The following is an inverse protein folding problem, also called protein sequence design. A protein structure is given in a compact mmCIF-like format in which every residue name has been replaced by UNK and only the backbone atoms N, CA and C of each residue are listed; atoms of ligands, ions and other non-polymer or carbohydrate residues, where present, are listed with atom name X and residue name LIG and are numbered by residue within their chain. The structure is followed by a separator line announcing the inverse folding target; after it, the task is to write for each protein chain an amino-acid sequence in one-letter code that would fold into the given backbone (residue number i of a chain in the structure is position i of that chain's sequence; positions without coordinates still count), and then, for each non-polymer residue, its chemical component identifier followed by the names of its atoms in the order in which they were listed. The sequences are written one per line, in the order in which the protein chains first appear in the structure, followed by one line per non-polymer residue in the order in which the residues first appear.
data_IF_191470577877
#
_entry.id   IF_191470577877
#
_cell.length_a   1.000
_cell.length_b   1.000
_cell.length_c   1.000
_cell.angle_alpha   90.00
_cell.angle_beta   90.00
_cell.angle_gamma   90.00
#
_symmetry.space_group_name_H-M   'P 1'
#
loop_
_entity.id
_entity.type
_entity.pdbx_description
1 polymer ?
#
# COMPACT_ATOMS: atom_id res chain seq x y z
N UNK A 1 -13.34 7.84 -6.91
CA UNK A 1 -12.91 6.71 -5.77
C UNK A 1 -11.63 5.57 -5.68
N UNK A 2 -11.49 4.85 -7.02
CA UNK A 2 -10.72 3.88 -7.24
C UNK A 2 -9.44 4.11 -6.94
N UNK A 3 -8.95 5.39 -7.39
CA UNK A 3 -7.20 5.92 -7.07
C UNK A 3 -7.37 5.76 -5.97
N UNK A 4 -8.20 6.40 -5.32
CA UNK A 4 -7.67 6.81 -3.40
C UNK A 4 -7.39 5.37 -2.95
N UNK A 5 -8.97 4.36 -2.84
CA UNK A 5 -8.55 3.61 -2.61
C UNK A 5 -7.59 2.13 -3.04
N UNK A 6 -7.00 2.43 -4.12
CA UNK A 6 -5.35 1.91 -4.65
C UNK A 6 -4.37 2.31 -4.01
N UNK A 7 -4.41 3.93 -3.74
CA UNK A 7 -3.49 4.23 -3.01
C UNK A 7 -3.19 3.70 -1.47
N UNK A 8 -4.61 3.46 -0.59
CA UNK A 8 -5.17 2.65 0.52
C UNK A 8 -4.15 2.08 1.01
N UNK A 9 -3.83 0.61 -0.09
CA UNK A 9 -3.27 -0.69 -0.11
C UNK A 9 -1.95 0.01 -0.01
N UNK A 10 -1.38 0.39 -0.83
CA UNK A 10 0.07 1.04 -0.59
C UNK A 10 0.49 2.03 0.41
N UNK A 11 -0.44 2.71 1.11
CA UNK A 11 -0.37 3.20 2.49
C UNK A 11 0.10 2.26 3.46
N UNK A 12 -1.15 1.54 3.44
CA UNK A 12 -0.85 0.53 4.46
C UNK A 12 0.34 -0.65 4.64
N UNK A 13 0.50 -1.10 3.71
CA UNK A 13 1.91 -1.63 3.29
C UNK A 13 3.22 -1.27 3.77
N UNK A 14 3.39 0.30 3.21
CA UNK A 14 4.40 1.48 3.65
C UNK A 14 4.28 1.91 5.42
N UNK A 15 3.47 1.71 5.84
CA UNK A 15 3.38 1.96 7.38
C UNK A 15 4.04 0.89 8.21
N UNK A 16 3.42 -0.81 7.53
CA UNK A 16 3.59 -1.76 8.08
C UNK A 16 5.35 -2.27 8.02
N UNK A 17 5.89 -1.85 6.84
CA UNK A 17 7.40 -1.92 6.27
C UNK A 17 8.10 -1.20 7.31
N UNK A 18 7.88 0.67 7.80
CA UNK A 18 8.68 1.38 8.35
C UNK A 18 8.42 1.15 9.62
N UNK A 19 7.14 0.81 10.41
CA UNK A 19 7.07 0.13 11.54
C UNK A 19 7.98 -0.80 12.34
N UNK A 20 7.99 -1.86 10.76
CA UNK A 20 9.11 -2.85 11.19
C UNK A 20 10.41 -2.65 11.34
N UNK A 21 10.95 -1.87 10.68
CA UNK A 21 12.37 -1.18 9.91
C UNK A 21 12.76 -0.45 11.49
N UNK A 22 11.54 -0.02 12.19
CA UNK A 22 11.68 0.94 13.11
C UNK A 22 12.35 0.12 14.42
N UNK A 23 11.49 -0.75 14.45
CA UNK A 23 11.56 -1.66 15.63
C UNK A 23 12.58 -2.69 15.69
N UNK A 24 12.59 -3.67 14.48
CA UNK A 24 13.44 -5.00 14.04
C UNK A 24 14.27 -4.65 13.56
N UNK A 25 15.34 -5.99 13.17
CA UNK A 25 16.15 -6.43 11.79
C UNK A 25 15.33 -6.56 11.01
N UNK A 26 16.17 -6.31 9.82
CA UNK A 26 15.42 -6.66 8.51
C UNK A 26 15.13 -7.97 7.96
N UNK A 27 16.05 -8.79 8.58
CA UNK A 27 15.70 -10.45 8.23
C UNK A 27 14.46 -10.38 8.96
N UNK A 28 13.98 -10.06 10.08
CA UNK A 28 13.02 -10.27 10.91
C UNK A 28 11.69 -9.90 10.30
N UNK A 29 11.72 -8.98 9.41
CA UNK A 29 10.63 -8.11 8.99
C UNK A 29 10.24 -8.84 7.42
N UNK A 30 11.20 -9.38 6.87
CA UNK A 30 11.46 -10.37 5.69
C UNK A 30 10.92 -11.72 5.77
N UNK A 31 10.66 -12.31 7.74
CA UNK A 31 10.09 -13.09 7.64
C UNK A 31 8.91 -13.37 8.99
N UNK A 32 8.49 -12.39 8.51
CA UNK A 32 7.66 -11.64 10.10
C UNK A 32 6.04 -12.16 9.84
N UNK A 33 5.78 -13.25 8.91
CA UNK A 33 4.65 -14.16 8.48
C UNK A 33 4.64 -15.71 9.15
N UNK A 34 6.08 -15.65 9.42
CA UNK A 34 6.29 -17.26 9.80
C UNK A 34 5.24 -17.44 11.49
N UNK A 35 5.37 -18.37 11.86
CA UNK A 35 4.44 -18.65 13.28
C UNK A 35 5.73 -18.64 14.20
N UNK A 36 7.15 -18.46 14.09
CA UNK A 36 8.02 -18.49 15.23
C UNK A 36 7.87 -17.00 15.34
N UNK A 37 7.53 -15.88 14.74
CA UNK A 37 7.57 -14.79 14.60
C UNK A 37 6.42 -13.88 15.17
N UNK A 38 5.36 -14.58 15.85
CA UNK A 38 3.95 -14.18 16.16
C UNK A 38 3.61 -13.20 16.82
N UNK A 39 4.75 -13.24 18.07
CA UNK A 39 4.74 -12.37 19.14
C UNK A 39 5.45 -10.81 18.65
N UNK A 40 6.36 -11.02 17.42
CA UNK A 40 6.97 -9.39 16.76
C UNK A 40 5.90 -9.18 15.52
N UNK A 41 5.08 -10.42 14.99
CA UNK A 41 3.94 -9.66 14.46
C UNK A 41 2.73 -9.01 15.13
N UNK A 42 2.49 -9.53 16.13
CA UNK A 42 1.67 -8.65 17.01
C UNK A 42 1.75 -7.31 17.34
N UNK A 43 3.34 -7.62 18.10
CA UNK A 43 3.78 -5.83 18.32
C UNK A 43 3.88 -4.92 16.89
N UNK A 44 4.10 -5.46 16.17
CA UNK A 44 4.19 -4.67 14.81
C UNK A 44 3.25 -3.88 14.07
N UNK A 45 2.13 -4.64 14.31
CA UNK A 45 0.59 -4.93 14.12
C UNK A 45 -0.13 -3.48 15.05
N UNK A 46 0.05 -3.42 16.11
CA UNK A 46 -0.45 -2.94 17.35
C UNK A 46 0.07 -1.31 16.79
N UNK A 47 1.92 -1.14 17.03
CA UNK A 47 2.42 0.05 16.64
C UNK A 47 2.18 0.91 15.23
N UNK A 48 1.52 -0.37 13.97
CA UNK A 48 1.18 0.41 12.95
C UNK A 48 -0.19 0.96 13.17
N UNK A 49 -1.10 0.21 13.69
CA UNK A 49 -2.18 0.41 13.92
C UNK A 49 -3.01 2.23 14.71
N UNK A 50 -1.77 2.41 15.90
CA UNK A 50 -1.61 3.29 16.20
C UNK A 50 -0.73 4.65 15.04
N UNK A 51 -0.29 4.20 14.27
CA UNK A 51 0.38 5.31 13.30
C UNK A 51 -0.72 5.78 11.98
N UNK A 52 -1.61 4.35 11.90
CA UNK A 52 -2.27 4.69 10.70
C UNK A 52 -3.86 5.24 11.51
N UNK A 53 -4.24 4.96 12.73
CA UNK A 53 -4.95 5.92 13.41
C UNK A 53 -4.96 7.95 13.57
N UNK A 54 -3.26 7.73 14.32
CA UNK A 54 -2.96 8.88 14.10
C UNK A 54 -2.69 9.51 12.50
N UNK A 55 -2.65 9.04 11.71
CA UNK A 55 -2.44 9.63 10.40
C UNK A 55 -3.91 9.81 9.67
N UNK A 56 -5.12 8.62 9.96
CA UNK A 56 -6.60 9.13 9.72
C UNK A 56 -7.14 10.43 10.32
N UNK A 57 -6.47 10.57 11.56
CA UNK A 57 -6.78 11.51 12.38
C UNK A 57 -6.68 13.36 12.07
N UNK A 58 -4.95 12.91 11.30
CA UNK A 58 -4.55 14.13 10.84
C UNK A 58 -4.92 14.67 9.49
N UNK A 59 -5.50 13.32 8.75
CA UNK A 59 -6.07 13.72 7.87
C UNK A 59 -7.42 14.26 8.11
N UNK A 60 -8.44 14.21 8.76
CA UNK A 60 -9.89 13.75 9.34
C UNK A 60 -10.08 15.25 9.77
N UNK A 61 -8.87 15.31 10.71
CA UNK A 61 -9.77 17.08 11.14
C UNK A 61 -9.22 18.27 10.23
N UNK A 62 -8.30 18.21 9.33
CA UNK A 62 -7.90 19.71 8.25
C UNK A 62 -9.15 19.12 7.54
N UNK A 63 -9.45 17.92 6.82
CA UNK A 63 -10.55 17.43 5.95
C UNK A 63 -11.43 17.73 6.61
N UNK A 64 -12.33 17.86 7.79
CA UNK A 64 -13.64 18.72 8.34
C UNK A 64 -13.83 20.24 7.72
N UNK A 65 -12.47 20.93 8.12
CA UNK A 65 -12.42 22.24 7.98
C UNK A 65 -12.64 22.67 6.29
N UNK A 66 -11.47 22.21 6.14
CA UNK A 66 -11.82 22.47 4.56
C UNK A 66 -13.03 22.21 3.53
N UNK A 67 -13.69 20.74 4.14
CA UNK A 67 -14.94 20.45 3.55
C UNK A 67 -15.63 21.41 3.88
N UNK A 68 -16.11 22.26 4.85
CA UNK A 68 -17.08 23.06 5.05
C UNK A 68 -16.63 24.32 4.28
N UNK A 69 -15.28 24.52 4.57
CA UNK A 69 -15.36 25.87 3.68
C UNK A 69 -15.36 25.46 2.15
N UNK A 70 -14.90 24.67 1.60
CA UNK A 70 -15.46 24.16 0.09
C UNK A 70 -16.65 23.89 -0.44
N UNK A 71 -17.47 23.40 0.85
CA UNK A 71 -18.99 23.60 1.22
C UNK A 71 -19.84 25.11 0.51
N UNK A 72 -19.33 25.55 1.38
CA UNK A 72 -19.66 27.06 1.62
C UNK A 72 -19.22 27.62 0.00
N UNK A 73 -18.09 27.24 -0.28
CA UNK A 73 -17.70 27.88 -1.74
C UNK A 73 -18.39 27.04 -2.68
N UNK A 74 -18.68 26.43 -2.64
CA UNK A 74 -19.14 25.81 -3.50
C UNK A 74 -20.61 25.88 -4.39
N UNK A 75 -20.91 26.17 -3.25
CA UNK A 75 -22.83 26.93 -3.55
C UNK A 75 -22.30 28.47 -4.39
N UNK A 76 -21.34 29.06 -3.94
CA UNK A 76 -21.28 30.15 -4.40
C UNK A 76 -20.60 30.74 -5.47
N UNK A 77 -19.53 30.38 -5.61
CA UNK A 77 -18.97 30.75 -6.82
C UNK A 77 -18.62 29.36 -8.11
N UNK A 78 -19.39 28.31 -7.58
CA UNK A 78 -19.77 27.16 -8.49
C UNK A 78 -18.46 25.86 -7.82
N UNK A 79 -19.11 24.65 -8.88
CA UNK A 79 -18.69 23.65 -7.98
C UNK A 79 -17.25 23.01 -8.78
N UNK A 80 -17.07 23.40 -9.43
CA UNK A 80 -15.28 22.70 -10.21
C UNK A 80 -14.22 22.80 -9.15
N UNK A 81 -14.62 23.34 -8.24
CA UNK A 81 -13.11 23.79 -7.27
C UNK A 81 -13.26 22.53 -6.18
N UNK A 82 -14.12 22.70 -5.76
CA UNK A 82 -14.44 21.39 -4.63
C UNK A 82 -13.90 19.45 -5.60
N UNK A 83 -14.36 19.54 -6.37
CA UNK A 83 -14.36 18.40 -7.13
C UNK A 83 -12.67 18.27 -7.92
N UNK A 84 -11.99 19.46 -8.09
CA UNK A 84 -10.43 19.35 -8.40
C UNK A 84 -9.36 19.23 -7.28
N UNK A 85 -9.70 19.76 -6.22
CA UNK A 85 -9.14 19.92 -5.11
C UNK A 85 -8.60 18.60 -4.07
N UNK A 86 -9.73 17.93 -4.19
CA UNK A 86 -9.22 16.59 -3.31
C UNK A 86 -8.24 15.42 -4.41
N UNK A 87 -8.65 15.53 -6.02
CA UNK A 87 -7.33 14.92 -6.31
C UNK A 87 -6.13 15.61 -7.02
N UNK A 88 -5.73 17.00 -6.37
CA UNK A 88 -4.67 17.66 -6.53
C UNK A 88 -4.11 17.09 -4.96
N UNK A 89 -5.01 16.99 -4.21
CA UNK A 89 -4.40 16.38 -2.44
C UNK A 89 -4.06 14.89 -2.77
N UNK A 90 -4.64 14.16 -3.17
CA UNK A 90 -4.10 12.81 -3.64
C UNK A 90 -2.81 13.14 -4.47
N UNK A 91 -2.68 13.33 -5.63
CA UNK A 91 -1.74 13.20 -5.89
C UNK A 91 -0.22 14.36 -5.39
N UNK A 92 -0.44 15.01 -5.00
CA UNK A 92 0.51 15.10 -3.72
C UNK A 92 1.01 14.43 -2.79
N UNK A 93 0.01 13.59 -2.43
CA UNK A 93 0.08 12.58 -1.34
C UNK A 93 0.78 11.76 -1.84
N UNK A 94 0.11 10.70 -3.18
CA UNK A 94 1.20 9.74 -4.00
C UNK A 94 2.78 10.75 -4.40
N UNK A 95 2.74 11.86 -4.58
CA UNK A 95 4.37 11.79 -4.62
C UNK A 95 5.00 12.06 -3.48
N UNK A 96 4.70 12.57 -2.16
CA UNK A 96 5.42 11.91 -1.01
C UNK A 96 5.52 10.46 -0.66
N UNK A 97 4.41 9.95 -1.11
CA UNK A 97 4.89 8.47 -0.82
C UNK A 97 5.85 7.92 -1.68
N UNK A 98 5.95 8.46 -2.84
CA UNK A 98 6.81 7.68 -3.81
C UNK A 98 7.76 8.48 -3.26
N UNK A 99 8.64 10.20 -3.20
CA UNK A 99 9.62 10.30 -2.89
C UNK A 99 9.94 9.32 -1.50
N UNK A 100 9.08 8.78 -0.57
CA UNK A 100 9.76 8.28 0.47
C UNK A 100 10.19 6.82 0.42
N UNK A 101 9.59 5.95 -0.74
CA UNK A 101 10.04 4.82 -1.22
C UNK A 101 11.59 4.78 -2.29
N UNK A 102 11.56 5.79 -2.68
CA UNK A 102 12.50 6.40 -3.29
C UNK A 102 13.94 6.78 -2.46
N UNK A 103 13.64 7.67 -1.28
CA UNK A 103 14.94 7.97 -0.58
C UNK A 103 15.51 7.08 0.36
N UNK A 104 14.51 5.65 0.37
CA UNK A 104 14.74 5.06 1.74
C UNK A 104 15.01 5.07 2.79
N UNK A 105 14.61 5.72 3.58
CA UNK A 105 14.62 6.66 4.52
C UNK A 105 14.36 5.81 5.60
N UNK A 106 15.73 4.98 6.07
CA UNK A 106 15.83 4.07 7.24
C UNK A 106 15.10 4.95 8.68
N UNK A 107 14.49 5.89 8.64
CA UNK A 107 14.25 7.09 9.73
C UNK A 107 12.87 6.91 10.41
N UNK A 108 12.36 8.04 10.02
CA UNK A 108 11.11 8.54 10.96
C UNK A 108 9.11 8.20 10.12
N UNK A 109 8.92 7.39 10.91
CA UNK A 109 7.19 7.42 10.17
C UNK A 109 6.62 8.81 10.25
N UNK A 110 7.10 10.35 10.23
CA UNK A 110 5.96 11.21 10.61
C UNK A 110 5.85 11.62 9.23
N UNK A 111 6.71 11.69 8.00
CA UNK A 111 6.73 12.11 6.58
C UNK A 111 5.11 11.42 6.29
N UNK A 112 4.58 10.33 6.54
CA UNK A 112 3.62 9.84 6.04
C UNK A 112 1.72 10.60 7.04
N UNK A 113 2.01 11.36 8.43
CA UNK A 113 1.57 12.38 9.02
C UNK A 113 1.30 13.60 8.22
N UNK A 114 3.01 13.98 7.89
CA UNK A 114 2.11 15.20 6.91
C UNK A 114 1.64 15.23 5.62
N UNK A 115 2.02 14.25 4.78
CA UNK A 115 1.36 13.54 4.03
C UNK A 115 0.00 13.78 3.99
N UNK A 116 -1.12 12.56 5.05
CA UNK A 116 -2.29 12.78 5.64
C UNK A 116 -2.94 14.21 5.76
N UNK A 117 -1.91 14.82 6.40
CA UNK A 117 -2.77 16.23 6.61
C UNK A 117 -2.50 17.45 5.34
N UNK A 118 -1.52 17.36 4.53
CA UNK A 118 -1.50 18.01 3.08
C UNK A 118 -3.13 17.62 2.27
N UNK A 119 -2.99 16.12 2.05
CA UNK A 119 -4.12 15.37 1.65
C UNK A 119 -5.28 16.07 2.05
N UNK A 120 -5.89 16.49 3.55
CA UNK A 120 -6.67 16.56 4.17
C UNK A 120 -6.77 18.18 4.15
N UNK A 121 -5.98 18.83 4.04
CA UNK A 121 -6.12 20.43 3.64
C UNK A 121 -6.70 20.54 2.09
N UNK A 122 -6.50 19.50 1.31
CA UNK A 122 -6.78 19.53 0.12
C UNK A 122 -8.45 19.20 -0.04
N UNK A 123 -9.13 18.90 0.97
CA UNK A 123 -10.19 18.49 1.37
C UNK A 123 -10.68 16.71 1.52
N UNK A 124 -9.35 16.25 1.22
CA UNK A 124 -9.71 14.60 1.36
C UNK A 124 -10.79 13.82 0.44
N UNK A 125 -11.02 12.70 0.59
CA UNK A 125 -12.16 11.98 -0.24
C UNK A 125 -13.33 12.47 0.66
N UNK A 126 -13.70 13.09 1.89
CA UNK A 126 -14.46 13.02 2.44
C UNK A 126 -15.20 14.65 1.16
N UNK A 127 -14.78 15.40 1.12
CA UNK A 127 -14.78 16.81 0.02
C UNK A 127 -15.23 16.08 -1.33
N UNK A 128 -14.29 15.21 -1.97
CA UNK A 128 -15.20 14.85 -2.91
C UNK A 128 -16.01 14.00 -2.44
N UNK A 129 -16.77 13.44 -2.29
CA UNK A 129 -17.89 12.72 -1.94
C UNK A 129 -19.10 13.64 -1.65
N UNK A 130 -18.69 14.76 -0.52
CA UNK A 130 -19.76 16.16 -1.19
C UNK A 130 -19.95 16.81 -2.13
N UNK A 131 -18.63 17.32 -2.72
CA UNK A 131 -18.85 17.98 -4.12
C UNK A 131 -19.61 16.96 -5.21
N UNK A 132 -19.56 15.65 -5.36
CA UNK A 132 -20.12 14.75 -6.55
C UNK A 132 -21.89 15.00 -5.94
N UNK A 133 -21.88 14.21 -4.69
CA UNK A 133 -23.22 14.29 -4.30
C UNK A 133 -23.67 15.25 -4.12
N UNK A 134 -23.76 16.08 -3.84
CA UNK A 134 -24.00 17.54 -3.89
C UNK A 134 -24.42 17.88 -5.77
N UNK A 135 -23.41 17.62 -6.40
CA UNK A 135 -23.25 17.99 -8.22
C UNK A 135 -24.70 17.29 -8.50
N UNK A 136 -24.55 15.60 -8.39
CA UNK A 136 -25.93 14.64 -9.04
C UNK A 136 -27.03 15.66 -8.17
N UNK A 137 -26.72 15.87 -7.08
CA UNK A 137 -28.60 16.29 -6.13
C UNK A 137 -29.20 17.45 -7.45
N UNK A 138 -27.79 18.43 -7.48
CA UNK A 138 -28.40 19.80 -8.13
C UNK A 138 -29.01 19.66 -9.78
N UNK A 139 -28.31 18.48 -10.72
CA UNK A 139 -28.85 18.44 -11.78
C UNK A 139 -29.72 17.05 -12.34
N UNK A 140 -30.48 16.99 -10.71
CA UNK A 140 -31.45 15.65 -10.94
C UNK A 140 -32.72 16.16 -10.76
N UNK A 141 -33.85 15.84 -10.78
CA UNK A 141 -35.10 16.24 -10.89
C UNK A 141 -35.86 15.21 -9.48
N UNK A 142 -36.39 15.64 -8.82
CA UNK A 142 -37.02 15.17 -7.27
C UNK A 142 -37.07 13.36 -7.11
N UNK A 143 -38.05 13.01 -7.81
CA UNK A 143 -38.35 12.12 -8.46
C UNK A 143 -36.67 10.95 -9.19
N UNK A 144 -36.30 11.18 -9.61
CA UNK A 144 -35.03 10.27 -9.91
C UNK A 144 -33.53 10.66 -8.89
N UNK A 145 -33.36 11.66 -8.19
CA UNK A 145 -32.73 12.07 -6.96
C UNK A 145 -31.86 10.84 -6.95
N UNK A 146 -33.06 10.28 -5.60
CA UNK A 146 -32.38 9.29 -4.89
C UNK A 146 -31.82 7.97 -5.74
N UNK A 147 -32.56 7.81 -6.72
CA UNK A 147 -31.69 6.50 -7.73
C UNK A 147 -30.57 7.20 -8.12
N UNK A 148 -30.15 8.10 -8.51
CA UNK A 148 -28.91 8.59 -8.89
C UNK A 148 -27.85 8.77 -7.65
N UNK A 149 -27.80 9.03 -6.50
CA UNK A 149 -27.32 8.83 -5.47
C UNK A 149 -27.00 7.80 -5.17
N UNK A 150 -27.58 6.69 -4.99
CA UNK A 150 -27.79 4.93 -5.03
C UNK A 150 -26.64 4.77 -5.83
N UNK A 151 -27.09 4.78 -7.34
CA UNK A 151 -26.01 4.53 -8.29
C UNK A 151 -24.45 4.82 -8.10
N UNK A 152 -24.27 6.65 -7.75
CA UNK A 152 -23.01 6.66 -7.36
C UNK A 152 -22.52 6.33 -6.05
N UNK A 153 -22.99 5.85 -5.00
CA UNK A 153 -22.62 5.51 -3.95
C UNK A 153 -22.05 3.85 -4.20
N UNK A 154 -23.42 3.20 -5.12
CA UNK A 154 -22.74 1.68 -5.85
C UNK A 154 -21.00 1.63 -6.65
N UNK A 155 -21.45 2.62 -7.30
CA UNK A 155 -20.42 2.71 -8.00
C UNK A 155 -19.19 3.05 -7.34
N UNK A 156 -19.29 3.90 -5.75
CA UNK A 156 -17.69 3.73 -5.09
C UNK A 156 -17.65 2.98 -4.52
N UNK A 157 -18.27 1.91 -4.28
CA UNK A 157 -18.35 0.46 -3.04
C UNK A 157 -17.41 -0.32 -4.34
N UNK A 158 -18.11 -0.66 -5.72
CA UNK A 158 -17.58 -1.18 -6.87
C UNK A 158 -15.84 -0.55 -6.79
N UNK A 159 -15.47 0.42 -6.78
CA UNK A 159 -14.19 0.78 -6.60
C UNK A 159 -13.11 0.86 -5.54
N UNK A 160 -14.09 0.30 -4.25
CA UNK A 160 -13.39 -0.09 -2.76
C UNK A 160 -13.06 -1.45 -2.88
N UNK A 161 -14.18 -2.35 -4.09
CA UNK A 161 -13.20 -3.73 -3.87
C UNK A 161 -12.49 -3.43 -4.97
N UNK A 162 -12.68 -2.81 -6.26
CA UNK A 162 -11.61 -2.97 -7.01
C UNK A 162 -10.47 -2.39 -7.24
N UNK A 163 -10.33 -1.34 -6.25
CA UNK A 163 -8.71 -0.62 -6.16
C UNK A 163 -8.04 -1.14 -5.13
N UNK A 164 -8.07 -2.03 -4.29
CA UNK A 164 -6.86 -2.97 -3.45
C UNK A 164 -6.75 -3.99 -4.11
N UNK A 165 -7.95 -4.73 -4.89
CA UNK A 165 -7.17 -6.16 -5.76
C UNK A 165 -6.01 -5.17 -7.13
N UNK A 166 -6.41 -4.30 -7.73
CA UNK A 166 -5.84 -3.71 -8.63
C UNK A 166 -3.97 -3.54 -8.69
N UNK A 167 -4.53 -2.69 -7.08
CA UNK A 167 -2.80 -2.48 -6.33
C UNK A 167 -1.97 -3.89 -6.08
N UNK A 168 -2.45 -4.64 -6.16
CA UNK A 168 -1.83 -5.89 -5.00
C UNK A 168 -1.74 -6.67 -6.20
N UNK A 169 -2.47 -6.82 -7.26
CA UNK A 169 -2.01 -7.12 -9.02
C UNK A 169 -1.01 -6.97 -9.48
N UNK A 170 -0.67 -4.80 -9.25
CA UNK A 170 0.07 -4.15 -9.77
C UNK A 170 1.61 -4.92 -9.33
N UNK A 171 1.21 -4.87 -7.94
CA UNK A 171 2.54 -4.68 -7.20
C UNK A 171 3.09 -6.52 -7.94
N UNK A 172 2.35 -7.34 -7.81
CA UNK A 172 3.04 -8.93 -8.08
C UNK A 172 3.25 -8.50 -9.40
N UNK A 173 2.87 -8.16 -10.48
CA UNK A 173 3.36 -7.89 -11.70
C UNK A 173 5.22 -7.50 -11.63
N UNK A 174 4.97 -6.38 -10.87
CA UNK A 174 5.99 -5.03 -10.80
C UNK A 174 7.15 -5.98 -10.25
N UNK A 175 7.19 -6.56 -9.14
CA UNK A 175 8.12 -7.99 -8.55
C UNK A 175 8.75 -8.87 -9.72
N UNK A 176 7.57 -9.10 -10.74
CA UNK A 176 8.17 -10.09 -11.62
C UNK A 176 9.24 -9.26 -12.73
N UNK A 177 8.71 -8.09 -12.75
CA UNK A 177 9.33 -7.28 -14.00
C UNK A 177 11.09 -6.71 -13.24
N UNK A 178 10.65 -6.72 -11.97
CA UNK A 178 11.99 -6.29 -11.27
C UNK A 178 12.82 -7.48 -11.60
N UNK A 179 12.42 -8.39 -10.81
CA UNK A 179 13.23 -10.10 -11.08
C UNK A 179 13.61 -10.33 -12.60
N UNK A 180 12.84 -9.81 -13.37
CA UNK A 180 13.03 -10.31 -14.74
C UNK A 180 14.54 -9.45 -15.51
N UNK A 181 14.37 -8.34 -15.08
CA UNK A 181 15.48 -6.94 -15.35
C UNK A 181 17.01 -7.45 -14.76
N UNK A 182 16.79 -7.93 -13.22
CA UNK A 182 18.05 -8.50 -12.26
C UNK A 182 18.45 -9.60 -13.04
N UNK A 183 17.67 -10.36 -13.71
CA UNK A 183 17.89 -11.69 -14.19
C UNK A 183 18.56 -11.36 -15.65
N UNK A 184 18.52 -10.18 -16.30
CA UNK A 184 19.68 -10.16 -17.50
C UNK A 184 19.98 -8.91 -17.22
N UNK A 185 20.26 -8.17 -15.92
CA UNK A 185 21.69 -7.59 -15.91
C UNK A 185 23.03 -8.27 -15.47
N UNK A 186 22.62 -9.69 -14.83
CA UNK A 186 23.51 -10.59 -14.37
C UNK A 186 24.99 -9.91 -13.24
N UNK A 187 24.27 -9.17 -12.34
CA UNK A 187 25.02 -8.36 -11.23
C UNK A 187 24.72 -8.62 -10.23
N UNK A 188 25.88 -8.43 -9.32
CA UNK A 188 25.88 -9.46 -7.83
C UNK A 188 24.97 -9.14 -6.75
N UNK A 189 24.36 -10.36 -5.83
CA UNK A 189 23.21 -10.55 -5.40
C UNK A 189 23.08 -9.47 -3.75
N UNK A 190 22.52 -8.62 -3.57
CA UNK A 190 21.77 -8.38 -2.40
C UNK A 190 20.52 -9.03 -2.05
N UNK A 191 20.20 -10.37 -1.64
CA UNK A 191 18.97 -10.41 -1.46
C UNK A 191 18.14 -10.61 -0.31
N UNK A 192 17.06 -9.58 -0.71
CA UNK A 192 15.65 -9.59 0.53
C UNK A 192 15.25 -10.55 -0.52
N UNK A 193 15.15 -11.81 -0.36
CA UNK A 193 13.82 -12.66 -0.77
C UNK A 193 12.34 -13.57 0.50
N UNK A 194 11.71 -13.00 -0.32
CA UNK A 194 10.30 -13.76 0.70
C UNK A 194 10.26 -15.41 0.35
N UNK A 195 9.62 -16.08 1.65
CA UNK A 195 9.79 -17.15 1.90
C UNK A 195 9.61 -18.12 0.89
N UNK A 196 10.46 -19.04 0.54
CA UNK A 196 9.91 -20.64 0.24
C UNK A 196 9.97 -21.44 1.42
N UNK A 197 7.91 -22.02 1.63
CA UNK A 197 7.89 -23.09 2.57
C UNK A 197 8.55 -23.96 2.13
N UNK A 198 9.21 -24.64 3.31
CA UNK A 198 9.57 -25.96 3.83
C UNK A 198 8.79 -26.75 4.59
N UNK A 199 8.80 -27.96 3.73
CA UNK A 199 8.36 -29.11 4.55
C UNK A 199 8.46 -29.78 5.34
N UNK A 200 7.60 -30.51 6.53
CA UNK A 200 7.96 -30.91 7.56
C UNK A 200 8.82 -32.36 7.47
N UNK A 201 10.15 -32.38 8.04
CA UNK A 201 10.41 -33.39 8.95
C UNK A 201 11.88 -33.99 8.21
N UNK A 202 12.54 -33.62 8.66
CA UNK A 202 13.49 -34.20 9.36
C UNK A 202 14.72 -34.04 10.24
N UNK A 203 15.50 -35.01 11.01
CA UNK A 203 16.05 -34.95 12.15
C UNK A 203 17.83 -34.60 12.69
N UNK A 204 17.84 -33.29 13.44
CA UNK A 204 19.06 -32.67 13.39
C UNK A 204 20.50 -33.44 13.39
N UNK A 205 21.11 -33.57 12.01
CA UNK A 205 22.70 -34.48 12.30
C UNK A 205 23.58 -34.66 10.81
N UNK A 206 23.38 -34.16 9.42
CA UNK A 206 23.74 -33.73 8.16
C UNK A 206 24.03 -33.00 7.56
N UNK A 207 24.64 -32.21 7.70
CA UNK A 207 25.70 -31.03 6.61
C UNK A 207 25.56 -31.81 5.07
N UNK A 208 24.70 -31.31 4.33
CA UNK A 208 24.60 -31.49 2.68
C UNK A 208 25.09 -30.10 2.42
N UNK A 209 26.19 -30.06 1.18
CA UNK A 209 25.95 -28.79 0.74
C UNK A 209 25.64 -29.40 -1.06
N UNK A 210 24.36 -28.76 -1.19
CA UNK A 210 23.80 -28.96 -2.71
C UNK A 210 24.25 -27.94 -3.21
N UNK A 211 24.95 -28.35 -4.67
CA UNK A 211 25.54 -27.19 -5.52
C UNK A 211 24.37 -27.84 -6.57
N UNK A 212 24.00 -26.73 -6.82
CA UNK A 212 22.65 -26.79 -8.00
C UNK A 212 23.12 -25.89 -9.37
N UNK A 213 23.67 -26.78 -10.67
CA UNK A 213 24.39 -25.42 -11.68
C UNK A 213 22.79 -25.24 -12.60
N UNK A 214 22.71 -24.66 -13.35
CA UNK A 214 21.52 -24.28 -14.05
C UNK A 214 22.51 -24.02 -15.66
N UNK A 215 21.74 -24.68 -16.38
CA UNK A 215 22.19 -24.91 -17.76
C UNK A 215 20.86 -25.00 -18.29
N UNK A 216 20.47 -24.21 -19.18
CA UNK A 216 19.05 -24.19 -20.39
C UNK A 216 17.40 -24.05 -19.70
N UNK A 217 17.34 -23.53 -18.84
CA UNK A 217 16.20 -23.64 -18.00
C UNK A 217 15.42 -25.04 -17.58
N UNK A 218 16.22 -25.86 -16.88
CA UNK A 218 15.60 -26.80 -16.49
C UNK A 218 16.97 -27.05 -14.97
N UNK A 219 16.26 -27.28 -14.04
CA UNK A 219 17.33 -27.82 -13.15
C UNK A 219 17.18 -29.12 -12.59
N UNK A 220 18.49 -29.82 -13.08
CA UNK A 220 18.97 -31.73 -12.89
C UNK A 220 19.43 -31.46 -11.08
N UNK A 221 19.06 -32.49 -9.94
CA UNK A 221 20.04 -32.34 -9.32
C UNK A 221 21.21 -33.71 -9.38
N UNK A 222 21.95 -33.05 -9.07
CA UNK A 222 23.55 -34.05 -9.10
C UNK A 222 23.32 -34.76 -7.64
N UNK A 223 23.38 -35.75 -7.81
CA UNK A 223 23.91 -36.53 -6.00
C UNK A 223 24.55 -37.09 -6.33
N UNK A 224 26.06 -36.08 -6.18
CA UNK A 224 27.25 -37.08 -6.07
C UNK A 224 27.20 -37.40 -4.65
N UNK A 225 27.28 -38.52 -4.29
CA UNK A 225 27.94 -39.12 -2.59
C UNK A 225 29.11 -38.86 -2.85
N UNK A 226 30.11 -38.56 -2.15
CA UNK A 226 31.52 -38.41 -1.79
C UNK A 226 31.67 -39.80 -0.50
N UNK A 227 32.44 -40.88 -1.19
CA UNK A 227 32.63 -42.34 -0.39
C UNK A 227 34.41 -41.42 0.05
N UNK A 228 34.57 -41.37 1.38
CA UNK A 228 35.74 -40.90 2.07
C UNK A 228 36.30 -42.57 2.58
N UNK A 229 37.57 -42.57 2.50
CA UNK A 229 38.64 -43.68 2.98
C UNK A 229 39.14 -42.47 3.71
#
# INVERSE_FOLDING_TARGET
MLAIFMQYGIFQDLVYEEVCRTTFNVTVCENLHDPIYTECLDTVQNDASMWILSSTVSLALPSIISANVLGSWGDRFGRKLPLVLPSVGGLLSALVYIWMSLCNLSGPVWPILVASGISGIFGGFVSCIMAVTSYVSSISSQHSRTARVTVLEAMTFIGGTIGPFAGAWGERRYSSYSFLTSALDGGEWSASRPGRALRPGKDPGSHWIESSYFVGGLFYPTNLRLIQI
#
